data_IF_254601470323
#
_entry.id   IF_254601470323
#
_cell.length_a   1.000
_cell.length_b   1.000
_cell.length_c   1.000
_cell.angle_alpha   90.00
_cell.angle_beta   90.00
_cell.angle_gamma   90.00
#
_symmetry.space_group_name_H-M   'P 1'
#
loop_
_entity.id
_entity.type
_entity.pdbx_description
1 polymer ?
#
# COMPACT_ATOMS: atom_id res chain seq x y z
N UNK A 1 0.52 -6.21 33.77
CA UNK A 1 -0.09 -5.26 34.44
C UNK A 1 -0.79 -4.08 33.77
N UNK A 2 -1.90 -4.50 33.16
CA UNK A 2 -2.54 -3.76 31.94
C UNK A 2 -2.96 -2.34 32.67
N UNK A 3 -2.55 -0.82 32.01
CA UNK A 3 -2.83 0.03 31.97
C UNK A 3 -4.12 0.53 31.22
N UNK A 4 -5.34 0.33 31.80
CA UNK A 4 -6.53 0.68 31.25
C UNK A 4 -6.90 1.92 31.58
N UNK A 5 -6.52 2.86 30.66
CA UNK A 5 -7.48 4.87 30.84
C UNK A 5 -8.72 4.51 30.17
N UNK A 6 -9.51 4.76 31.63
CA UNK A 6 -11.10 5.03 31.62
C UNK A 6 -11.49 6.59 31.21
N UNK A 7 -11.94 6.85 30.55
CA UNK A 7 -12.65 8.10 30.19
C UNK A 7 -13.97 7.74 30.06
N UNK A 8 -14.97 8.76 31.11
CA UNK A 8 -16.16 8.26 31.10
C UNK A 8 -16.66 9.94 30.52
N UNK A 9 -17.85 9.61 29.37
CA UNK A 9 -18.48 10.83 28.31
C UNK A 9 -19.89 10.33 29.47
N UNK A 10 -20.27 11.88 29.94
CA UNK A 10 -21.55 11.78 30.27
C UNK A 10 -22.69 12.31 29.68
N UNK A 11 -23.31 11.49 29.15
CA UNK A 11 -24.58 12.09 28.54
C UNK A 11 -25.93 11.97 29.15
N UNK A 12 -26.61 12.97 28.99
CA UNK A 12 -27.94 12.97 29.77
C UNK A 12 -28.63 11.98 29.54
N UNK A 13 -28.73 10.73 28.89
CA UNK A 13 -29.45 8.97 28.94
C UNK A 13 -28.34 8.47 29.55
N UNK A 14 -27.58 8.17 30.12
CA UNK A 14 -26.67 7.63 31.26
C UNK A 14 -25.15 7.40 30.76
N UNK A 15 -24.31 7.03 31.99
CA UNK A 15 -23.10 6.74 31.45
C UNK A 15 -23.11 5.73 30.41
N UNK A 16 -22.00 5.86 29.72
CA UNK A 16 -21.66 4.74 28.51
C UNK A 16 -20.18 4.87 28.49
N UNK A 17 -19.70 3.75 29.17
CA UNK A 17 -18.50 3.66 29.29
C UNK A 17 -17.78 2.82 27.60
N UNK A 18 -17.34 4.45 27.01
CA UNK A 18 -16.51 3.75 25.97
C UNK A 18 -15.11 3.33 26.49
N UNK A 19 -15.12 2.65 26.24
CA UNK A 19 -13.45 1.61 25.87
C UNK A 19 -12.88 2.29 24.58
N UNK A 20 -12.14 2.66 24.47
CA UNK A 20 -11.47 2.99 22.95
C UNK A 20 -10.13 2.48 23.57
N UNK A 21 -10.16 1.08 22.75
CA UNK A 21 -9.17 0.48 22.78
C UNK A 21 -7.87 1.60 22.42
N UNK A 22 -6.98 0.92 22.92
CA UNK A 22 -5.62 1.20 23.30
C UNK A 22 -4.74 0.99 22.05
N UNK A 23 -5.03 -0.06 21.17
CA UNK A 23 -4.72 -0.47 19.94
C UNK A 23 -5.90 -0.64 18.58
N UNK A 24 -5.23 -0.24 17.66
CA UNK A 24 -6.01 -0.45 16.10
C UNK A 24 -6.97 -1.97 16.34
N UNK A 25 -8.23 -1.87 15.92
CA UNK A 25 -9.51 -2.66 15.97
C UNK A 25 -10.32 -2.36 14.39
N UNK A 26 -10.07 -3.25 13.38
CA UNK A 26 -10.73 -3.63 12.55
C UNK A 26 -11.72 -4.09 12.40
N UNK A 27 -12.76 -4.42 13.23
CA UNK A 27 -14.13 -4.82 13.13
C UNK A 27 -14.42 -3.85 12.06
N UNK A 28 -14.74 -2.66 12.35
CA UNK A 28 -15.03 -2.03 11.71
C UNK A 28 -15.26 -1.65 9.79
N UNK A 29 -13.81 -1.64 9.48
CA UNK A 29 -13.27 -1.95 8.55
C UNK A 29 -13.73 -3.15 7.80
N UNK A 30 -13.79 -4.80 8.43
CA UNK A 30 -14.20 -5.75 7.93
C UNK A 30 -15.81 -6.07 7.73
N UNK A 31 -16.25 -5.14 8.67
CA UNK A 31 -17.83 -4.77 8.79
C UNK A 31 -18.69 -4.46 7.76
N UNK A 32 -17.71 -3.36 6.75
CA UNK A 32 -17.97 -2.63 5.49
C UNK A 32 -18.42 -3.40 4.11
N UNK A 33 -19.41 -2.94 3.14
CA UNK A 33 -19.10 -3.41 2.04
C UNK A 33 -19.16 -2.07 0.99
N UNK A 34 -18.13 -3.01 -0.10
CA UNK A 34 -17.98 -2.25 -1.39
C UNK A 34 -18.82 -1.02 -1.89
N UNK A 35 -18.56 -0.59 -2.98
CA UNK A 35 -19.38 0.54 -3.78
C UNK A 35 -20.45 0.11 -4.19
N UNK A 36 -20.48 -1.44 -4.78
CA UNK A 36 -21.83 -1.82 -5.23
C UNK A 36 -22.58 -2.62 -4.25
N UNK A 37 -22.33 -2.19 -2.69
CA UNK A 37 -23.03 -3.33 -1.50
C UNK A 37 -22.72 -4.47 -1.40
N UNK A 38 -21.55 -5.20 -2.18
CA UNK A 38 -21.13 -6.62 -1.98
C UNK A 38 -20.02 -6.60 -1.27
N UNK A 39 -19.74 -7.47 -0.40
CA UNK A 39 -18.60 -7.89 0.65
C UNK A 39 -17.74 -7.98 -0.27
N UNK A 40 -16.63 -7.07 0.35
CA UNK A 40 -15.19 -6.86 -0.55
C UNK A 40 -14.26 -7.88 -0.54
N UNK A 41 -13.76 -8.49 -1.72
CA UNK A 41 -12.48 -8.87 -1.95
C UNK A 41 -10.94 -8.48 -1.37
N UNK A 42 -10.60 -7.21 -1.31
CA UNK A 42 -9.85 -6.39 -0.86
C UNK A 42 -10.09 -5.26 0.30
N UNK A 43 -9.68 -5.69 1.55
CA UNK A 43 -9.68 -5.09 2.84
C UNK A 43 -8.55 -4.25 2.84
N UNK A 44 -7.98 -2.71 2.76
CA UNK A 44 -7.08 -1.85 2.68
C UNK A 44 -6.67 -1.24 4.20
N UNK A 45 -6.20 -1.22 4.81
CA UNK A 45 -5.77 -0.38 6.23
C UNK A 45 -4.32 0.34 6.35
N UNK A 46 -4.44 1.53 6.20
CA UNK A 46 -3.04 2.28 6.31
C UNK A 46 -3.26 3.07 7.99
N UNK A 47 -2.66 2.85 8.37
CA UNK A 47 -2.40 3.62 9.84
C UNK A 47 -1.29 4.38 10.25
N UNK A 48 -0.67 5.22 11.18
CA UNK A 48 0.26 5.51 11.76
C UNK A 48 0.62 4.37 12.49
N UNK A 49 2.36 4.15 12.49
CA UNK A 49 3.39 3.88 13.44
C UNK A 49 2.57 2.73 14.46
N UNK A 50 3.50 1.72 15.47
CA UNK A 50 2.49 1.40 16.64
C UNK A 50 1.12 1.19 16.95
N UNK A 51 0.16 1.62 16.17
CA UNK A 51 -1.29 1.70 16.29
C UNK A 51 -1.56 -0.18 16.75
N UNK A 52 -0.93 -1.01 16.37
CA UNK A 52 -1.00 -2.35 16.78
C UNK A 52 -1.91 -3.31 15.23
N UNK A 53 -1.86 -2.44 13.86
CA UNK A 53 -2.67 -3.29 12.85
C UNK A 53 -1.66 -4.38 12.53
N UNK A 54 -0.88 -4.82 12.57
CA UNK A 54 0.18 -5.90 12.11
C UNK A 54 -0.38 -7.28 13.29
N UNK A 55 -0.56 -6.76 14.26
CA UNK A 55 -0.94 -7.72 15.60
C UNK A 55 -2.31 -8.17 15.90
N UNK A 56 -3.11 -6.95 15.90
CA UNK A 56 -4.64 -7.34 15.36
C UNK A 56 -5.03 -8.23 14.07
N UNK A 57 -4.58 -7.84 12.60
CA UNK A 57 -5.08 -9.02 11.75
C UNK A 57 -4.03 -9.98 11.74
N UNK A 58 -2.80 -10.87 12.43
CA UNK A 58 -2.19 -11.51 13.06
C UNK A 58 -2.93 -12.42 13.75
N UNK A 59 -3.36 -11.74 14.90
CA UNK A 59 -4.09 -12.37 16.32
C UNK A 59 -5.26 -13.22 15.39
N UNK A 60 -6.31 -12.29 14.47
CA UNK A 60 -8.08 -12.67 13.79
C UNK A 60 -7.20 -13.94 12.89
N UNK A 61 -6.01 -14.00 12.09
CA UNK A 61 -6.20 -14.96 11.59
C UNK A 61 -5.78 -16.42 12.33
N UNK A 62 -5.22 -16.27 13.29
CA UNK A 62 -5.01 -17.01 13.98
C UNK A 62 -6.10 -17.50 14.94
N UNK A 63 -6.98 -17.19 15.36
CA UNK A 63 -8.24 -16.95 15.99
C UNK A 63 -9.31 -17.74 15.23
N UNK A 64 -9.42 -17.02 13.52
CA UNK A 64 -9.75 -17.66 12.66
C UNK A 64 -9.68 -19.71 12.63
N UNK A 65 -8.47 -19.74 12.62
CA UNK A 65 -7.49 -20.99 12.42
C UNK A 65 -8.44 -21.74 13.61
N UNK A 66 -8.11 -21.46 15.16
CA UNK A 66 -8.32 -22.16 15.94
C UNK A 66 -9.80 -22.28 16.53
N UNK A 67 -10.84 -21.36 15.77
CA UNK A 67 -12.26 -21.32 16.21
C UNK A 67 -12.91 -22.35 14.83
N UNK A 68 -12.33 -22.32 13.53
CA UNK A 68 -13.23 -22.52 12.16
C UNK A 68 -12.47 -23.23 11.42
N UNK A 69 -11.06 -23.64 11.45
CA UNK A 69 -9.97 -24.40 11.03
C UNK A 69 -9.62 -23.65 9.45
N UNK A 70 -9.93 -22.05 9.46
CA UNK A 70 -10.25 -21.31 8.17
C UNK A 70 -8.10 -20.79 8.09
N UNK A 71 -7.74 -21.62 6.99
CA UNK A 71 -6.34 -21.62 6.59
C UNK A 71 -6.16 -20.26 6.19
N UNK A 72 -5.26 -19.58 6.08
CA UNK A 72 -4.35 -18.39 6.07
C UNK A 72 -3.22 -18.25 5.15
N UNK A 73 -3.33 -17.13 4.18
CA UNK A 73 -1.30 -17.33 3.38
C UNK A 73 -1.55 -15.65 4.12
N UNK A 74 -0.27 -15.87 4.53
CA UNK A 74 0.96 -14.48 4.32
C UNK A 74 1.41 -14.01 3.01
N UNK A 75 1.49 -12.71 2.58
CA UNK A 75 2.17 -12.33 1.42
C UNK A 75 2.99 -11.52 1.75
N UNK A 76 4.68 -11.89 0.87
CA UNK A 76 5.47 -10.88 1.45
C UNK A 76 5.83 -10.73 -0.22
N UNK A 77 6.66 -9.64 -0.25
CA UNK A 77 7.11 -8.89 -1.70
C UNK A 77 8.38 -9.61 -1.96
N UNK A 78 9.25 -10.21 -1.35
CA UNK A 78 10.44 -11.16 -1.68
C UNK A 78 10.70 -12.21 -1.23
N UNK A 79 11.73 -13.34 -1.60
CA UNK A 79 11.45 -14.50 -1.35
C UNK A 79 12.66 -14.99 0.47
N UNK A 80 13.52 -13.44 0.19
CA UNK A 80 14.17 -13.46 1.81
C UNK A 80 13.50 -13.14 2.73
N UNK A 81 12.19 -12.81 2.54
CA UNK A 81 11.47 -12.10 3.91
C UNK A 81 11.28 -13.41 4.54
N UNK A 82 10.79 -14.57 3.77
CA UNK A 82 10.15 -16.04 4.01
C UNK A 82 11.05 -16.67 5.19
N UNK A 83 12.46 -15.90 5.45
CA UNK A 83 13.58 -16.87 5.86
C UNK A 83 13.40 -16.89 7.88
N UNK A 84 12.61 -15.37 8.13
CA UNK A 84 12.73 -15.43 9.67
C UNK A 84 11.02 -15.60 9.89
N UNK A 85 9.73 -15.89 8.70
CA UNK A 85 8.39 -16.05 8.92
C UNK A 85 8.11 -16.25 10.35
N UNK A 86 8.73 -17.44 10.77
CA UNK A 86 8.36 -17.50 11.86
C UNK A 86 8.52 -16.69 13.15
N UNK A 87 9.39 -15.98 13.15
CA UNK A 87 9.65 -14.83 14.16
C UNK A 87 8.87 -14.02 13.87
N UNK A 88 8.80 -13.67 13.02
CA UNK A 88 8.20 -11.99 12.31
C UNK A 88 6.81 -12.67 12.98
N UNK A 89 6.09 -13.76 12.05
CA UNK A 89 4.70 -13.67 12.26
C UNK A 89 3.90 -14.19 13.94
N UNK A 90 4.28 -15.40 14.00
CA UNK A 90 4.32 -15.80 15.64
C UNK A 90 4.72 -15.24 16.94
N UNK A 91 6.00 -14.79 16.85
CA UNK A 91 6.66 -14.05 18.28
C UNK A 91 5.59 -12.75 18.52
N UNK A 92 5.33 -11.94 17.90
CA UNK A 92 4.00 -10.93 17.95
C UNK A 92 3.09 -11.23 18.69
N UNK A 93 2.33 -12.11 18.26
CA UNK A 93 1.69 -12.91 18.96
C UNK A 93 0.98 -13.89 20.11
N UNK A 94 2.02 -15.01 20.15
CA UNK A 94 2.35 -16.05 20.67
C UNK A 94 2.02 -15.65 22.32
N UNK A 95 3.27 -14.62 22.80
CA UNK A 95 3.42 -14.61 24.14
C UNK A 95 2.46 -13.65 24.57
N UNK A 96 2.01 -12.97 23.94
CA UNK A 96 0.50 -12.34 24.12
C UNK A 96 -0.69 -12.68 24.16
N UNK A 97 -1.22 -13.76 23.38
CA UNK A 97 -2.53 -14.05 23.40
C UNK A 97 -2.60 -15.55 22.85
N UNK A 98 -1.56 -16.78 22.59
CA UNK A 98 -1.50 -17.72 22.47
C UNK A 98 -0.57 -18.50 23.11
N UNK A 99 0.09 -17.63 24.22
CA UNK A 99 1.42 -18.78 25.58
C UNK A 99 1.25 -20.03 25.65
N UNK A 100 0.25 -20.98 25.09
CA UNK A 100 0.33 -22.34 25.23
C UNK A 100 0.48 -23.22 24.05
N UNK A 101 0.74 -22.41 22.62
CA UNK A 101 0.04 -22.69 21.52
C UNK A 101 1.57 -22.96 20.92
N UNK A 102 1.91 -24.01 20.27
CA UNK A 102 3.51 -24.27 19.58
C UNK A 102 2.97 -24.12 18.15
N UNK A 103 4.12 -22.63 17.95
CA UNK A 103 3.91 -22.22 16.50
C UNK A 103 4.96 -22.21 15.52
N UNK A 104 5.35 -23.13 14.52
CA UNK A 104 6.46 -23.42 13.87
C UNK A 104 6.03 -22.75 12.16
N UNK A 105 7.45 -22.27 11.46
CA UNK A 105 7.22 -22.35 9.95
C UNK A 105 8.67 -23.00 9.70
N UNK A 106 8.14 -24.12 8.32
CA UNK A 106 8.51 -24.68 7.68
C UNK A 106 8.48 -24.53 6.02
N UNK A 107 9.91 -24.04 5.87
CA UNK A 107 10.44 -23.73 4.20
C UNK A 107 9.88 -25.13 3.03
N UNK A 108 9.37 -24.84 2.31
CA UNK A 108 8.47 -25.98 1.05
C UNK A 108 9.18 -25.44 -0.15
N UNK A 109 9.22 -26.81 -0.91
CA UNK A 109 9.67 -26.65 -2.23
C UNK A 109 11.55 -25.73 -2.47
N UNK A 110 12.02 -26.42 -1.36
CA UNK A 110 13.57 -25.24 -1.83
C UNK A 110 13.38 -23.80 -1.35
N UNK A 111 12.62 -23.51 -0.13
CA UNK A 111 11.82 -22.18 -0.01
C UNK A 111 10.98 -21.94 -0.68
N UNK A 112 10.19 -21.68 -1.52
CA UNK A 112 9.72 -20.95 -2.80
C UNK A 112 8.27 -20.46 -2.16
N UNK A 113 7.88 -21.27 -0.57
CA UNK A 113 6.56 -21.13 0.19
C UNK A 113 7.03 -21.55 1.57
N UNK A 114 6.08 -21.09 2.00
CA UNK A 114 6.41 -21.95 3.78
C UNK A 114 5.12 -22.30 3.98
N UNK A 115 5.31 -23.48 4.52
CA UNK A 115 4.40 -23.93 5.33
C UNK A 115 4.07 -23.12 7.19
N UNK A 116 2.84 -23.57 7.67
CA UNK A 116 2.66 -22.80 8.97
C UNK A 116 2.00 -23.44 9.91
N UNK A 117 2.31 -24.21 10.95
CA UNK A 117 2.37 -24.89 12.15
C UNK A 117 1.58 -24.26 13.30
N UNK A 118 0.34 -24.66 14.04
CA UNK A 118 -0.03 -24.11 15.12
C UNK A 118 -0.05 -25.44 15.64
N UNK A 119 0.19 -26.09 16.79
CA UNK A 119 0.30 -27.29 17.79
C UNK A 119 -0.08 -28.55 16.93
N UNK A 120 1.40 -28.53 15.54
CA UNK A 120 1.68 -29.60 14.98
C UNK A 120 0.33 -29.56 14.49
N UNK A 121 -0.52 -28.50 13.58
CA UNK A 121 -1.81 -29.07 12.56
C UNK A 121 -1.27 -27.61 11.86
N UNK A 122 -1.59 -28.28 10.34
CA UNK A 122 -1.08 -26.48 9.34
C UNK A 122 -2.26 -26.42 9.49
N UNK A 123 -1.99 -25.09 9.13
CA UNK A 123 -2.83 -23.17 9.56
C UNK A 123 -2.76 -22.76 8.58
N UNK A 124 -1.82 -22.77 7.82
CA UNK A 124 -1.65 -21.68 6.49
C UNK A 124 -0.40 -21.87 6.26
N UNK A 125 -0.20 -20.91 4.95
CA UNK A 125 1.24 -20.56 4.14
C UNK A 125 1.89 -19.33 4.29
N UNK A 126 3.18 -18.98 4.03
CA UNK A 126 3.74 -17.78 3.61
C UNK A 126 4.05 -17.99 1.92
N UNK A 127 4.37 -16.95 1.45
CA UNK A 127 4.41 -16.72 -0.48
C UNK A 127 4.85 -15.81 -0.48
N UNK A 128 6.18 -15.38 -1.53
CA UNK A 128 6.73 -14.32 -1.75
C UNK A 128 5.66 -13.89 -3.59
N UNK A 129 5.81 -12.44 -3.50
CA UNK A 129 5.20 -12.27 -4.95
C UNK A 129 6.35 -12.33 -6.47
N UNK A 130 7.56 -12.12 -5.51
CA UNK A 130 8.62 -12.56 -6.74
C UNK A 130 8.84 -13.90 -6.92
N UNK A 131 8.14 -15.07 -6.50
CA UNK A 131 7.83 -16.22 -7.06
C UNK A 131 6.75 -16.96 -7.76
N UNK A 132 5.79 -15.80 -8.10
CA UNK A 132 4.40 -15.82 -8.47
C UNK A 132 4.57 -17.06 -9.68
N UNK A 133 5.37 -17.07 -10.73
CA UNK A 133 6.07 -17.88 -11.81
C UNK A 133 5.46 -19.14 -11.11
N UNK A 134 6.63 -20.17 -10.33
CA UNK A 134 6.81 -20.83 -9.88
C UNK A 134 5.92 -21.54 -8.75
N UNK A 135 4.99 -20.38 -8.05
CA UNK A 135 4.09 -20.40 -6.62
C UNK A 135 2.64 -21.30 -8.09
N UNK A 136 2.64 -21.00 -8.84
CA UNK A 136 1.35 -21.61 -10.11
C UNK A 136 1.73 -23.07 -10.24
N UNK A 137 2.94 -23.82 -10.33
CA UNK A 137 2.93 -25.40 -9.98
C UNK A 137 2.37 -26.13 -9.09
N UNK A 138 2.29 -25.13 -7.85
CA UNK A 138 1.86 -25.65 -6.28
C UNK A 138 0.44 -25.08 -6.27
N UNK A 139 -0.21 -24.16 -6.76
CA UNK A 139 -1.71 -23.82 -7.11
C UNK A 139 -2.91 -24.91 -5.59
N UNK A 140 -2.60 -26.26 -6.45
CA UNK A 140 -3.34 -26.86 -5.74
C UNK A 140 -3.36 -27.41 -4.54
N UNK A 141 -2.12 -26.82 -3.81
CA UNK A 141 -1.72 -26.68 -2.20
C UNK A 141 -2.53 -25.79 -1.60
N UNK A 142 -2.84 -25.00 -2.18
CA UNK A 142 -3.46 -23.72 -1.49
C UNK A 142 -5.01 -23.34 -2.10
N UNK A 143 -5.64 -24.15 -2.38
CA UNK A 143 -7.03 -24.02 -2.31
C UNK A 143 -7.96 -24.29 -1.45
N UNK A 144 -7.45 -24.59 -0.40
CA UNK A 144 -8.34 -24.79 1.03
C UNK A 144 -7.62 -23.28 1.74
N UNK A 145 -7.23 -22.05 1.47
CA UNK A 145 -6.54 -20.77 1.70
C UNK A 145 -8.40 -20.07 2.13
N UNK A 146 -8.54 -19.78 2.97
CA UNK A 146 -9.52 -19.02 3.41
C UNK A 146 -10.11 -17.63 3.65
N UNK A 147 -8.32 -16.48 3.48
CA UNK A 147 -7.76 -15.49 3.56
C UNK A 147 -6.73 -15.34 3.63
N UNK A 148 -6.29 -14.15 2.67
CA UNK A 148 -4.74 -13.78 2.65
C UNK A 148 -4.00 -12.20 3.39
N UNK A 149 -2.82 -12.43 3.87
CA UNK A 149 -2.65 -11.23 4.50
C UNK A 149 -1.26 -11.11 3.91
N UNK A 150 -1.31 -9.32 3.35
CA UNK A 150 -0.11 -9.00 3.11
C UNK A 150 -0.16 -7.75 3.43
N UNK A 151 0.91 -7.64 4.21
CA UNK A 151 1.93 -6.41 5.44
C UNK A 151 2.94 -6.24 4.43
N UNK A 152 2.97 -4.70 4.76
CA UNK A 152 3.40 -3.45 3.99
C UNK A 152 3.38 -3.37 2.78
N UNK A 153 1.93 -3.32 2.35
CA UNK A 153 2.22 -3.38 0.73
C UNK A 153 2.66 -2.15 0.06
N UNK A 154 2.80 -1.43 1.21
CA UNK A 154 3.22 -0.20 0.42
C UNK A 154 4.81 -0.20 0.89
N UNK A 155 5.45 0.09 0.18
CA UNK A 155 6.89 -0.18 0.80
C UNK A 155 7.61 1.25 1.12
N UNK A 156 8.31 1.21 1.70
CA UNK A 156 8.83 2.50 2.96
C UNK A 156 9.97 2.97 1.80
N UNK A 157 10.97 2.49 0.98
CA UNK A 157 12.20 2.19 0.37
C UNK A 157 11.72 2.63 -1.20
N UNK A 158 10.51 2.78 -1.95
CA UNK A 158 9.79 2.94 -3.34
C UNK A 158 10.21 1.11 -3.23
N UNK A 159 10.43 0.12 -3.17
CA UNK A 159 11.33 -0.69 -3.44
C UNK A 159 10.15 -1.99 -3.96
N UNK A 160 9.55 -2.09 -5.24
CA UNK A 160 8.31 -3.31 -5.35
C UNK A 160 9.26 -4.10 -6.51
N UNK A 161 8.53 -5.33 -6.45
CA UNK A 161 8.76 -6.21 -7.29
C UNK A 161 8.77 -5.89 -8.50
N UNK A 162 9.55 -6.75 -9.80
CA UNK A 162 8.92 -6.30 -11.34
C UNK A 162 7.60 -6.94 -11.19
N UNK A 163 6.24 -6.47 -11.71
CA UNK A 163 5.01 -6.42 -12.28
C UNK A 163 4.64 -6.75 -11.05
N UNK A 164 4.85 -6.31 -9.72
CA UNK A 164 4.38 -6.63 -8.70
C UNK A 164 2.84 -6.91 -8.96
N UNK A 165 1.53 -5.94 -9.51
CA UNK A 165 0.63 -5.82 -9.46
C UNK A 165 -0.13 -7.01 -9.67
N UNK A 166 0.62 -7.57 -11.30
CA UNK A 166 0.44 -8.93 -12.06
C UNK A 166 0.57 -10.06 -10.94
N UNK A 167 2.32 -10.16 -10.38
CA UNK A 167 2.26 -11.32 -9.76
C UNK A 167 1.09 -11.58 -8.80
N UNK A 168 1.09 -10.11 -7.86
CA UNK A 168 -0.10 -10.12 -7.00
C UNK A 168 -1.47 -10.73 -7.25
N UNK A 169 -1.98 -10.46 -8.42
CA UNK A 169 -2.86 -10.78 -9.14
C UNK A 169 -2.85 -12.21 -9.49
N UNK A 170 -1.77 -12.77 -9.89
CA UNK A 170 -1.81 -14.04 -10.34
C UNK A 170 -1.63 -15.06 -9.39
N UNK A 171 -1.30 -15.18 -8.35
CA UNK A 171 -1.48 -15.65 -6.71
C UNK A 171 -2.38 -15.26 -6.33
N UNK A 172 -3.51 -14.98 -6.41
CA UNK A 172 -4.86 -14.63 -5.44
C UNK A 172 -5.22 -15.46 -6.67
N UNK A 173 -5.58 -15.40 -8.30
CA UNK A 173 -6.40 -16.03 -8.84
C UNK A 173 -6.06 -17.70 -8.55
N UNK A 174 -4.92 -18.02 -8.77
CA UNK A 174 -4.82 -18.99 -8.70
C UNK A 174 -4.80 -19.81 -7.14
N UNK A 175 -5.04 -19.12 -6.55
CA UNK A 175 -5.28 -19.53 -5.02
C UNK A 175 -7.23 -19.85 -4.93
N UNK A 176 -7.38 -18.77 -5.11
CA UNK A 176 -8.96 -18.38 -5.77
C UNK A 176 -9.97 -19.66 -6.45
N UNK A 177 -8.44 -20.15 -7.07
CA UNK A 177 -9.33 -21.97 -7.82
C UNK A 177 -9.48 -22.75 -7.13
N UNK A 178 -10.63 -24.05 -7.42
CA UNK A 178 -10.60 -25.17 -6.36
C UNK A 178 -11.65 -25.99 -5.32
N UNK A 179 -11.39 -26.43 -5.05
CA UNK A 179 -12.51 -27.07 -4.82
C UNK A 179 -13.72 -27.33 -5.02
N UNK A 180 -13.83 -27.68 -6.11
CA UNK A 180 -14.94 -27.57 -7.55
C UNK A 180 -15.61 -26.27 -8.30
N UNK A 181 -15.13 -25.08 -7.71
CA UNK A 181 -14.97 -23.61 -8.36
C UNK A 181 -14.06 -23.46 -8.95
N UNK A 182 -14.42 -22.39 -10.18
CA UNK A 182 -13.17 -22.12 -11.02
C UNK A 182 -12.97 -20.52 -10.63
N UNK A 183 -13.87 -19.75 -9.76
CA UNK A 183 -13.27 -19.12 -8.92
C UNK A 183 -14.25 -18.78 -7.34
N UNK A 184 -13.83 -18.92 -6.42
CA UNK A 184 -14.21 -18.82 -4.67
C UNK A 184 -14.03 -17.47 -4.36
N UNK A 185 -14.81 -16.83 -3.33
CA UNK A 185 -14.39 -15.84 -2.55
C UNK A 185 -12.96 -16.28 -1.98
N UNK A 186 -12.00 -14.92 -1.76
CA UNK A 186 -10.48 -15.66 -1.10
C UNK A 186 -10.73 -13.62 -0.82
N UNK A 187 -10.37 -13.27 0.48
CA UNK A 187 -10.64 -11.86 0.78
C UNK A 187 -8.89 -11.99 1.23
N UNK A 188 -8.24 -10.50 0.58
CA UNK A 188 -7.38 -10.14 0.45
C UNK A 188 -6.90 -8.85 1.96
N UNK A 189 -6.48 -8.56 3.16
CA UNK A 189 -6.17 -7.72 4.12
C UNK A 189 -4.82 -7.57 3.56
N UNK A 190 -4.77 -6.23 3.31
CA UNK A 190 -3.54 -4.89 2.86
C UNK A 190 -2.99 -4.50 3.82
N UNK A 191 -2.32 -3.95 4.61
CA UNK A 191 -1.91 -3.90 5.96
C UNK A 191 -0.87 -2.71 5.43
N UNK A 192 -0.45 -1.82 5.96
CA UNK A 192 0.88 -0.99 5.85
C UNK A 192 1.11 0.76 6.62
N UNK A 193 1.96 1.13 6.79
CA UNK A 193 2.28 2.91 7.23
C UNK A 193 1.67 3.72 5.96
N UNK A 194 1.48 4.83 6.22
CA UNK A 194 1.04 5.59 5.09
C UNK A 194 1.95 5.81 4.48
N UNK A 195 2.75 5.30 3.33
CA UNK A 195 4.19 5.61 2.93
C UNK A 195 3.78 6.51 1.63
N UNK A 196 2.94 6.86 0.92
CA UNK A 196 3.01 7.17 -0.20
C UNK A 196 1.44 7.09 -0.89
N UNK A 197 0.39 8.05 -1.62
CA UNK A 197 -0.47 7.66 -2.20
C UNK A 197 -0.22 7.78 -3.10
N UNK A 198 0.90 7.67 -3.73
CA UNK A 198 1.46 7.09 -5.11
C UNK A 198 2.41 6.19 -5.21
N UNK A 199 1.21 5.16 -4.81
CA UNK A 199 2.06 3.28 -4.47
C UNK A 199 1.39 2.19 -5.89
N UNK A 200 1.78 1.26 -5.91
CA UNK A 200 1.14 0.80 -7.68
C UNK A 200 0.23 0.13 -7.17
N UNK A 201 -0.54 -0.25 -6.04
CA UNK A 201 -2.07 -0.64 -5.84
C UNK A 201 -3.18 0.62 -5.98
N UNK A 202 -2.63 1.57 -5.03
CA UNK A 202 -3.67 2.77 -5.05
C UNK A 202 -3.68 3.11 -6.38
N UNK A 203 -2.66 3.12 -7.51
CA UNK A 203 -2.56 4.16 -8.89
C UNK A 203 -3.53 2.89 -9.55
N UNK A 204 -3.30 1.71 -9.57
CA UNK A 204 -4.06 0.46 -10.58
C UNK A 204 -5.47 1.13 -9.97
N UNK A 205 -5.96 1.31 -8.65
CA UNK A 205 -6.99 1.14 -8.29
C UNK A 205 -7.87 2.49 -7.88
N UNK A 206 -7.11 3.31 -8.87
CA UNK A 206 -7.61 4.62 -9.04
C UNK A 206 -7.93 5.18 -7.48
N UNK A 207 -7.33 5.01 -6.21
CA UNK A 207 -7.37 5.35 -5.11
C UNK A 207 -6.84 6.72 -4.98
N UNK A 208 -5.80 6.89 -5.74
CA UNK A 208 -4.65 7.94 -5.65
C UNK A 208 -5.72 9.09 -6.19
N UNK A 209 -6.13 9.08 -6.69
CA UNK A 209 -7.08 10.17 -7.25
C UNK A 209 -8.50 10.36 -6.87
N UNK A 210 -8.62 9.66 -5.34
CA UNK A 210 -9.79 9.83 -4.85
C UNK A 210 -9.32 10.30 -3.24
N UNK A 211 -8.46 9.68 -2.79
CA UNK A 211 -8.12 9.72 -1.45
C UNK A 211 -7.85 11.33 -1.00
N UNK A 212 -8.28 11.62 -0.12
CA UNK A 212 -8.39 13.22 0.43
C UNK A 212 -7.71 13.39 1.66
N UNK A 213 -6.72 14.01 2.25
CA UNK A 213 -6.47 13.94 3.50
C UNK A 213 -7.85 13.54 5.21
N UNK A 214 -9.24 13.60 4.49
CA UNK A 214 -10.02 13.76 5.50
C UNK A 214 -10.82 12.12 5.43
N UNK A 215 -10.17 11.61 4.71
CA UNK A 215 -11.14 10.54 4.13
C UNK A 215 -10.71 9.41 4.85
N UNK A 216 -11.65 8.85 6.02
CA UNK A 216 -11.70 7.85 6.54
C UNK A 216 -11.64 6.68 6.36
N UNK A 217 -12.95 6.54 5.64
CA UNK A 217 -12.81 5.21 4.44
C UNK A 217 -13.28 5.49 3.30
N UNK A 218 -12.72 4.51 2.42
CA UNK A 218 -12.82 4.80 0.92
C UNK A 218 -13.45 3.65 0.25
N UNK A 219 -14.81 3.73 -0.46
CA UNK A 219 -14.89 2.32 -0.88
C UNK A 219 -14.79 2.38 -2.85
N UNK A 220 -14.29 1.61 -3.41
CA UNK A 220 -14.51 1.22 -4.41
C UNK A 220 -14.96 -0.65 -5.14
N UNK A 221 -15.00 -0.66 -6.28
CA UNK A 221 -15.55 -1.57 -6.50
C UNK A 221 -14.47 -3.15 -6.16
N UNK A 222 -15.05 -3.86 -5.71
CA UNK A 222 -14.66 -5.00 -4.83
C UNK A 222 -13.46 -4.79 -3.48
N UNK A 223 -13.22 -3.23 -3.21
CA UNK A 223 -12.33 -3.20 -1.78
C UNK A 223 -12.70 -2.17 -1.02
N UNK A 224 -12.46 -1.91 0.17
CA UNK A 224 -12.72 -0.82 0.70
C UNK A 224 -11.53 -0.63 1.37
N UNK A 225 -10.92 1.13 2.02
CA UNK A 225 -9.91 1.33 2.12
C UNK A 225 -10.33 2.26 3.68
N UNK A 226 -9.35 1.94 4.76
CA UNK A 226 -9.46 2.40 6.55
C UNK A 226 -7.76 3.39 5.99
N UNK A 227 -8.22 4.57 5.89
CA UNK A 227 -7.10 5.64 6.42
C UNK A 227 -7.27 6.02 7.69
N UNK A 228 -7.11 5.04 8.56
CA UNK A 228 -6.84 5.11 10.27
C UNK A 228 -5.73 6.02 10.81
N UNK A 229 -6.28 6.58 11.92
CA UNK A 229 -4.95 7.22 13.14
C UNK A 229 -5.46 6.78 14.33
N UNK A 230 -4.33 6.52 14.56
CA UNK A 230 -3.70 6.11 16.15
C UNK A 230 -3.66 7.00 17.12
N UNK A 231 -4.35 7.92 17.61
CA UNK A 231 -4.00 9.19 18.55
C UNK A 231 -3.04 7.94 19.70
N UNK A 232 -3.26 7.19 20.48
CA UNK A 232 -2.64 7.13 21.84
C UNK A 232 -1.13 6.79 21.57
N UNK A 233 -1.14 6.01 20.00
CA UNK A 233 -0.25 5.35 19.61
C UNK A 233 1.03 6.33 19.27
N UNK A 234 0.40 7.64 18.58
CA UNK A 234 0.99 8.90 18.39
C UNK A 234 1.39 9.74 19.77
N UNK A 235 0.64 10.05 20.86
CA UNK A 235 1.13 10.58 21.75
C UNK A 235 2.20 9.64 22.44
N UNK A 236 2.52 8.50 22.53
CA UNK A 236 3.42 7.54 23.29
C UNK A 236 4.32 7.67 22.53
N UNK A 237 4.52 7.91 21.52
CA UNK A 237 6.04 8.07 20.30
C UNK A 237 6.63 9.26 20.48
N UNK A 238 5.18 10.49 20.94
CA UNK A 238 5.85 11.95 21.13
C UNK A 238 6.37 11.74 22.30
N UNK A 239 6.37 11.41 23.21
CA UNK A 239 6.59 11.30 24.42
C UNK A 239 7.72 10.53 24.98
N UNK A 240 8.51 9.62 24.31
CA UNK A 240 9.20 8.74 23.91
C UNK A 240 10.57 9.79 23.88
N UNK A 241 11.98 9.24 24.97
CA UNK A 241 12.72 10.43 24.79
C UNK A 241 13.63 10.00 23.28
N UNK A 242 13.91 8.77 22.95
CA UNK A 242 14.25 8.83 21.39
C UNK A 242 14.10 9.73 20.61
N UNK A 243 12.39 10.11 20.32
CA UNK A 243 11.68 10.77 19.51
C UNK A 243 11.99 12.71 19.30
N UNK A 244 12.55 12.62 20.87
CA UNK A 244 11.87 13.89 21.77
C UNK A 244 13.50 13.99 21.06
N UNK A 245 14.60 13.45 21.25
CA UNK A 245 16.32 13.82 20.35
C UNK A 245 16.29 13.96 19.32
N UNK A 246 15.37 13.44 17.97
CA UNK A 246 15.38 14.22 17.20
C UNK A 246 14.56 15.01 16.40
N UNK A 247 14.01 15.61 17.26
CA UNK A 247 12.90 16.55 16.82
C UNK A 247 11.85 16.63 16.10
N UNK A 248 11.13 17.30 15.47
CA UNK A 248 10.19 17.50 14.42
C UNK A 248 10.76 17.34 13.30
N UNK A 249 10.77 16.38 12.60
CA UNK A 249 11.38 16.00 11.24
C UNK A 249 9.96 15.29 9.99
N UNK A 250 10.06 14.95 9.30
CA UNK A 250 9.13 14.12 8.14
C UNK A 250 9.30 12.70 8.53
N UNK A 251 9.91 12.20 9.52
CA UNK A 251 9.77 10.97 10.20
C UNK A 251 8.80 10.40 10.74
N UNK A 252 9.00 11.70 11.80
CA UNK A 252 8.26 12.32 13.20
C UNK A 252 6.71 12.44 12.51
N UNK A 253 6.67 13.30 11.44
CA UNK A 253 5.41 13.64 11.03
C UNK A 253 4.62 11.98 10.37
N UNK A 254 5.62 11.30 9.77
CA UNK A 254 4.72 10.11 9.02
C UNK A 254 4.52 9.15 9.86
N UNK A 255 5.42 8.56 11.08
CA UNK A 255 5.64 7.53 12.07
C UNK A 255 4.21 7.97 13.15
N UNK A 256 4.06 8.94 13.69
CA UNK A 256 2.85 9.62 14.46
C UNK A 256 2.09 10.56 14.10
N UNK A 257 2.28 10.66 13.23
CA UNK A 257 0.85 12.16 12.66
C UNK A 257 -0.10 11.54 11.41
N UNK A 258 0.48 9.79 10.78
CA UNK A 258 0.21 9.60 9.84
C UNK A 258 -0.17 10.45 8.34
N UNK A 259 1.08 11.22 8.67
CA UNK A 259 1.30 11.94 7.66
C UNK A 259 2.25 11.08 6.30
N UNK A 260 1.79 10.90 4.78
CA UNK A 260 1.95 10.07 3.78
C UNK A 260 3.77 10.65 3.34
N UNK A 261 4.85 9.59 3.92
CA UNK A 261 6.30 9.88 4.03
C UNK A 261 6.84 10.49 2.66
N UNK A 262 6.27 9.43 1.61
CA UNK A 262 7.08 10.39 0.33
C UNK A 262 6.56 11.10 -0.23
N UNK A 263 5.65 11.98 -0.15
CA UNK A 263 4.11 12.93 -0.18
C UNK A 263 4.76 14.20 -0.34
N UNK A 264 6.06 14.17 -0.81
CA UNK A 264 6.69 15.50 -1.00
C UNK A 264 6.07 16.49 -1.95
N UNK A 265 5.34 17.52 -1.24
CA UNK A 265 4.60 18.67 -2.13
C UNK A 265 5.40 20.12 -2.56
N UNK A 266 6.57 20.21 -2.31
CA UNK A 266 7.38 20.71 -2.63
C UNK A 266 7.11 21.28 -4.68
N UNK A 267 7.05 22.04 -5.30
CA UNK A 267 6.72 22.40 -6.45
C UNK A 267 5.53 21.81 -6.68
N UNK A 268 4.26 21.88 -5.99
CA UNK A 268 2.67 21.51 -6.53
C UNK A 268 2.40 22.87 -6.18
N UNK A 269 1.94 23.64 -7.41
CA UNK A 269 1.89 24.80 -7.90
C UNK A 269 1.42 24.99 -9.04
N UNK A 270 0.43 26.05 -9.52
CA UNK A 270 0.09 26.04 -10.56
C UNK A 270 0.58 27.79 -10.82
N UNK A 271 1.41 27.40 -12.34
CA UNK A 271 2.22 28.89 -12.35
C UNK A 271 1.33 29.85 -13.24
N UNK A 272 1.61 31.07 -13.34
CA UNK A 272 0.88 32.49 -13.54
C UNK A 272 0.85 32.72 -15.00
N UNK A 273 0.22 32.94 -15.74
CA UNK A 273 0.56 33.67 -17.58
C UNK A 273 -0.07 33.16 -18.38
N UNK A 274 0.51 33.24 -19.72
CA UNK A 274 0.31 32.34 -20.71
C UNK A 274 1.72 30.96 -20.36
N UNK A 275 1.19 29.83 -21.03
CA UNK A 275 1.85 29.27 -21.40
C UNK A 275 2.50 28.43 -22.92
N UNK A 276 3.13 27.80 -23.59
CA UNK A 276 3.62 27.24 -24.02
C UNK A 276 3.47 25.52 -24.11
N UNK A 277 2.66 24.68 -24.51
CA UNK A 277 2.68 23.25 -24.77
C UNK A 277 4.42 22.72 -25.53
N UNK A 278 5.04 21.90 -24.94
CA UNK A 278 6.18 21.54 -24.98
C UNK A 278 5.94 19.95 -25.82
N UNK A 279 5.09 18.92 -24.98
CA UNK A 279 5.58 17.77 -25.22
C UNK A 279 4.11 17.40 -24.31
N UNK A 280 3.78 16.08 -25.02
CA UNK A 280 2.75 14.78 -24.02
C UNK A 280 3.92 13.44 -23.78
N UNK A 281 3.89 13.29 -22.08
CA UNK A 281 4.13 12.31 -21.71
C UNK A 281 3.16 11.12 -21.12
N UNK A 282 3.43 10.28 -21.71
CA UNK A 282 2.52 8.74 -21.50
C UNK A 282 3.14 8.01 -20.19
N UNK A 283 2.26 7.91 -18.99
CA UNK A 283 3.04 7.16 -18.11
C UNK A 283 1.56 6.35 -17.28
N UNK A 284 2.22 4.91 -17.10
CA UNK A 284 0.94 4.18 -16.53
C UNK A 284 -0.48 4.53 -17.16
N UNK A 285 -0.62 4.07 -18.56
CA UNK A 285 -1.71 4.48 -19.53
C UNK A 285 -2.15 6.09 -19.21
N UNK A 286 -1.66 6.66 -18.34
CA UNK A 286 -2.14 8.25 -18.35
C UNK A 286 -1.42 8.62 -19.05
N UNK A 287 -2.38 9.79 -19.68
CA UNK A 287 -1.36 11.20 -19.91
C UNK A 287 -0.99 12.28 -19.82
N UNK A 288 -0.11 12.72 -19.59
CA UNK A 288 0.35 14.52 -18.98
C UNK A 288 0.73 15.29 -19.79
N UNK A 289 0.28 16.42 -19.69
CA UNK A 289 0.83 17.75 -21.03
C UNK A 289 2.23 18.29 -19.83
N UNK A 290 3.20 18.72 -21.25
CA UNK A 290 4.41 19.33 -20.21
C UNK A 290 4.32 20.77 -21.22
N UNK A 291 4.50 21.97 -20.20
CA UNK A 291 3.91 23.60 -20.94
C UNK A 291 5.16 24.10 -19.72
N UNK A 292 5.58 25.08 -20.58
CA UNK A 292 6.20 26.32 -20.38
C UNK A 292 5.73 27.67 -19.88
N UNK A 293 6.13 28.08 -19.01
CA UNK A 293 5.60 29.53 -18.50
C UNK A 293 6.72 30.39 -18.51
N UNK A 294 7.24 31.04 -20.27
CA UNK A 294 7.94 32.12 -20.02
C UNK A 294 8.48 33.02 -19.14
N UNK A 295 7.32 33.87 -18.92
CA UNK A 295 7.13 34.80 -17.82
C UNK A 295 7.45 34.42 -16.29
N UNK A 296 7.20 33.26 -16.08
CA UNK A 296 7.72 32.49 -14.63
C UNK A 296 9.04 31.96 -14.37
N UNK A 297 9.41 31.61 -15.79
CA UNK A 297 10.63 30.94 -16.49
C UNK A 297 10.33 29.56 -15.68
N UNK A 298 9.38 28.93 -15.87
CA UNK A 298 9.22 27.36 -15.14
C UNK A 298 8.95 26.53 -16.10
N UNK A 299 8.84 25.46 -16.06
CA UNK A 299 8.43 23.98 -17.00
C UNK A 299 7.03 23.51 -15.57
N UNK A 300 6.08 23.10 -16.51
CA UNK A 300 4.75 22.91 -15.98
C UNK A 300 4.30 21.06 -16.27
N UNK A 301 4.26 20.69 -15.27
CA UNK A 301 3.59 18.97 -15.84
C UNK A 301 1.73 19.04 -15.47
N UNK A 302 0.82 19.20 -16.11
CA UNK A 302 -0.53 18.96 -15.63
C UNK A 302 -0.94 17.32 -16.58
N UNK A 303 -2.32 17.30 -16.02
CA UNK A 303 -3.24 15.72 -16.61
C UNK A 303 -4.54 16.79 -17.58
N UNK A 304 -3.76 17.44 -18.30
CA UNK A 304 -4.51 18.26 -19.54
C UNK A 304 -3.70 17.87 -20.57
N UNK A 305 -3.45 16.86 -21.41
CA UNK A 305 -2.92 16.35 -22.50
C UNK A 305 -3.21 17.62 -23.78
N UNK A 306 -2.47 17.96 -24.09
CA UNK A 306 -2.97 18.24 -25.74
C UNK A 306 -2.69 17.01 -26.99
N UNK A 307 -3.92 16.46 -27.09
CA UNK A 307 -4.34 15.49 -27.96
C UNK A 307 -3.86 15.77 -29.62
N UNK A 308 -3.55 16.63 -29.93
CA UNK A 308 -3.34 17.60 -31.33
C UNK A 308 -2.05 17.06 -31.36
N UNK A 309 -0.83 17.80 -29.98
CA UNK A 309 0.02 18.00 -30.54
C UNK A 309 1.43 16.80 -30.52
N UNK A 310 1.78 17.34 -31.83
CA UNK A 310 2.75 15.80 -32.18
C UNK A 310 3.80 15.20 -31.54
N UNK A 311 4.45 15.85 -30.53
CA UNK A 311 5.19 15.64 -29.84
C UNK A 311 4.55 14.90 -28.55
N UNK A 312 5.14 13.20 -28.82
CA UNK A 312 4.54 12.36 -27.61
C UNK A 312 4.99 11.34 -27.15
N UNK A 313 5.75 10.97 -25.63
CA UNK A 313 6.48 10.13 -25.87
C UNK A 313 5.85 9.48 -24.80
N UNK A 314 5.92 8.12 -24.50
CA UNK A 314 6.10 6.88 -23.49
C UNK A 314 7.02 6.66 -22.98
N UNK A 315 6.74 6.54 -21.43
CA UNK A 315 8.01 6.56 -20.18
C UNK A 315 8.27 4.52 -19.91
N UNK A 316 7.54 3.90 -20.18
CA UNK A 316 6.93 2.54 -20.05
C UNK A 316 6.61 2.13 -21.44
N UNK A 317 7.20 0.77 -21.52
CA UNK A 317 7.10 0.02 -22.74
C UNK A 317 5.55 -0.70 -23.32
N UNK A 318 4.97 -0.75 -21.77
CA UNK A 318 3.18 -1.28 -22.02
C UNK A 318 2.74 0.33 -22.76
N UNK A 319 3.15 1.42 -22.38
CA UNK A 319 2.44 2.71 -23.29
C UNK A 319 3.43 3.08 -24.85
N UNK A 320 4.18 2.37 -25.01
CA UNK A 320 4.26 2.56 -26.42
C UNK A 320 3.78 1.96 -27.51
N UNK A 321 3.65 2.56 -28.37
CA UNK A 321 2.75 2.32 -29.73
C UNK A 321 2.84 3.52 -30.65
N UNK A 322 2.07 3.08 -31.78
CA UNK A 322 2.16 4.07 -33.14
C UNK A 322 2.07 5.79 -33.28
N UNK A 323 1.24 5.84 -31.76
CA UNK A 323 1.26 7.46 -31.15
C UNK A 323 2.40 8.12 -30.40
N UNK A 324 2.79 7.11 -29.77
CA UNK A 324 3.76 7.44 -28.55
C UNK A 324 5.19 6.84 -28.69
N UNK A 325 6.15 7.66 -28.98
CA UNK A 325 7.64 6.89 -29.05
C UNK A 325 8.12 6.76 -27.55
N UNK A 326 8.96 5.58 -27.85
CA UNK A 326 9.75 5.29 -26.57
C UNK A 326 10.79 6.36 -26.17
N UNK A 327 10.71 7.41 -24.71
CA UNK A 327 11.42 7.67 -24.43
C UNK A 327 13.00 7.34 -24.48
N UNK A 328 14.24 8.07 -25.08
CA UNK A 328 15.10 7.70 -25.67
C UNK A 328 16.18 8.56 -24.51
N UNK A 329 17.43 7.61 -24.02
CA UNK A 329 18.28 8.29 -22.92
C UNK A 329 18.47 9.34 -22.86
N UNK A 330 19.14 10.16 -24.25
CA UNK A 330 19.90 10.84 -25.08
C UNK A 330 19.18 11.66 -25.87
N UNK A 331 17.85 12.03 -24.97
CA UNK A 331 16.57 12.93 -26.07
C UNK A 331 16.67 14.54 -24.97
N UNK A 332 17.62 15.31 -26.57
CA UNK A 332 17.55 16.68 -25.79
C UNK A 332 17.02 17.24 -25.31
N UNK A 333 15.92 17.10 -25.52
CA UNK A 333 14.01 17.96 -24.63
C UNK A 333 14.35 17.54 -23.04
N UNK A 334 14.63 16.00 -23.09
CA UNK A 334 14.54 15.77 -21.53
C UNK A 334 16.12 16.11 -20.67
N UNK A 335 17.04 16.46 -21.94
CA UNK A 335 18.77 16.57 -21.07
C UNK A 335 18.26 17.82 -20.79
N UNK A 336 17.67 19.10 -21.33
CA UNK A 336 17.69 20.29 -20.94
C UNK A 336 16.57 20.03 -19.83
N UNK A 337 15.15 19.33 -19.84
CA UNK A 337 14.76 19.43 -18.22
C UNK A 337 15.47 18.84 -17.19
N UNK A 338 16.50 18.32 -17.34
CA UNK A 338 17.06 17.68 -15.96
C UNK A 338 18.06 19.16 -15.85
N UNK A 339 18.18 19.54 -16.68
CA UNK A 339 19.03 21.17 -16.62
C UNK A 339 17.77 21.96 -15.37
N UNK A 340 17.14 22.17 -16.56
CA UNK A 340 15.89 23.59 -15.53
C UNK A 340 15.83 22.52 -13.94
N UNK A 341 15.46 21.37 -14.24
CA UNK A 341 15.10 20.26 -12.75
C UNK A 341 15.96 20.90 -11.83
N UNK A 342 17.38 20.89 -11.72
CA UNK A 342 18.64 21.22 -11.26
C UNK A 342 18.36 22.80 -10.56
N UNK A 343 17.90 23.53 -11.44
CA UNK A 343 17.79 25.04 -10.89
C UNK A 343 16.62 25.35 -10.35
N UNK A 344 15.54 24.43 -9.88
CA UNK A 344 14.01 24.31 -9.20
C UNK A 344 13.28 24.91 -10.17
N UNK A 345 13.44 25.28 -11.54
CA UNK A 345 12.41 25.63 -12.39
C UNK A 345 11.04 24.90 -12.64
N UNK A 346 10.98 23.77 -11.87
CA UNK A 346 9.83 23.19 -12.30
C UNK A 346 8.80 23.24 -11.19
N UNK A 347 7.23 22.88 -11.48
CA UNK A 347 6.22 22.89 -11.38
C UNK A 347 5.22 21.94 -11.41
N UNK A 348 4.81 21.20 -10.71
CA UNK A 348 3.77 20.83 -11.21
C UNK A 348 2.02 20.76 -10.29
N UNK A 349 1.33 20.08 -11.22
CA UNK A 349 -0.29 20.37 -10.88
C UNK A 349 -0.85 19.56 -9.13
N UNK A 350 -0.23 18.34 -9.60
CA UNK A 350 -0.36 17.48 -8.13
C UNK A 350 0.84 16.26 -8.28
N UNK A 351 0.61 15.30 -7.23
CA UNK A 351 1.89 14.49 -7.15
C UNK A 351 1.55 13.63 -8.17
N UNK A 352 0.67 12.82 -9.33
CA UNK A 352 0.93 12.35 -9.73
C UNK A 352 1.84 12.68 -11.01
N UNK A 353 0.92 14.23 -12.08
CA UNK A 353 2.04 14.24 -12.54
C UNK A 353 3.59 14.71 -12.01
N UNK A 354 4.19 15.09 -11.14
CA UNK A 354 5.26 14.79 -10.67
C UNK A 354 5.94 13.63 -11.03
N UNK A 355 5.29 12.73 -10.28
CA UNK A 355 5.67 11.45 -10.72
C UNK A 355 6.31 10.88 -11.85
N UNK A 356 5.40 11.26 -13.18
CA UNK A 356 5.45 10.73 -14.42
C UNK A 356 6.42 12.04 -14.67
N UNK A 357 6.59 12.92 -14.51
CA UNK A 357 7.66 13.43 -15.57
C UNK A 357 8.94 13.72 -14.35
N UNK A 358 9.05 13.39 -13.06
CA UNK A 358 10.58 13.01 -12.51
C UNK A 358 10.70 11.41 -13.13
N UNK A 359 9.98 10.74 -12.74
CA UNK A 359 10.17 9.65 -14.07
C UNK A 359 10.96 9.74 -14.86
N UNK A 360 10.67 10.26 -16.17
CA UNK A 360 10.84 10.59 -17.45
C UNK A 360 12.18 11.34 -17.79
N UNK A 361 12.78 12.44 -16.65
CA UNK A 361 13.57 12.62 -16.56
C UNK A 361 15.28 12.16 -15.64
N UNK A 362 14.42 10.96 -14.73
CA UNK A 362 15.42 9.94 -14.32
C UNK A 362 15.81 9.26 -14.91
N UNK A 363 15.27 9.32 -16.55
CA UNK A 363 15.63 7.86 -17.35
C UNK A 363 17.21 8.74 -18.18
#
# INVERSE_FOLDING_TARGET
MYFVNKYAIISRKGVRLVMESVFYDGTKLLSLLDLEGNKPEIYMCTTNRTGGKTTYFNRLLVNRWKNKREKFCLIYRFNYELDDIADKFFKDIQGLFFPNSFMEAKKMAKGIYCELYIDEELCGYAVALNNADTLKRYSHLFSDVSTMLFDEFQSETNHYCADEITKFRSIHTSFARGQGKQYRYLPVIMISNPVSIINPYYVKMGISARLKKETKFLRGKGFVLEQGYNETASLAQQEGGFNKAFGDDEYNAYSQQGVYLNDNLAFIEKPKGRSRYLATIKYDGTEFGIREFADEGVIYCDNKPDTTYPFKISITTEDHNINYVMLKRNDLLFENFRYYFNKGCFRFQDLRSKEALMTAISY
#
